data_IF_671888351310
#
_entry.id   IF_671888351310
#
_cell.length_a   1.000
_cell.length_b   1.000
_cell.length_c   1.000
_cell.angle_alpha   90.00
_cell.angle_beta   90.00
_cell.angle_gamma   90.00
#
_symmetry.space_group_name_H-M   'P 1'
#
loop_
_entity.id
_entity.type
_entity.pdbx_description
1 polymer ?
#
# COMPACT_ATOMS: atom_id res chain seq x y z
N UNK A 1 -7.43 13.45 -57.34
CA UNK A 1 -6.55 12.30 -56.83
C UNK A 1 -6.07 12.10 -55.55
N UNK A 2 -6.94 10.89 -54.86
CA UNK A 2 -6.63 10.68 -53.57
C UNK A 2 -5.98 9.67 -53.30
N UNK A 3 -4.21 9.45 -53.09
CA UNK A 3 -3.63 8.49 -52.92
C UNK A 3 -3.39 8.08 -51.48
N UNK A 4 -4.62 6.73 -51.58
CA UNK A 4 -4.96 6.19 -50.49
C UNK A 4 -3.77 5.59 -50.11
N UNK A 5 -2.90 5.68 -49.03
CA UNK A 5 -1.37 5.04 -48.19
C UNK A 5 -2.12 4.07 -47.79
N UNK A 6 -1.91 2.35 -48.28
CA UNK A 6 -2.32 1.44 -47.54
C UNK A 6 -1.51 1.34 -46.45
N UNK A 7 -1.63 1.08 -45.04
CA UNK A 7 -1.14 0.72 -44.26
C UNK A 7 -0.74 -1.16 -44.43
N UNK A 8 0.41 -1.54 -45.01
CA UNK A 8 0.31 -3.20 -44.86
C UNK A 8 1.12 -3.61 -43.90
N UNK A 9 1.18 -4.76 -43.44
CA UNK A 9 1.29 -5.77 -42.22
C UNK A 9 2.18 -6.92 -42.63
N UNK A 10 3.66 -7.31 -42.49
CA UNK A 10 4.23 -8.51 -42.61
C UNK A 10 3.65 -9.38 -41.81
N UNK A 11 2.84 -10.38 -42.36
CA UNK A 11 2.83 -11.96 -41.70
C UNK A 11 3.79 -12.61 -42.15
N UNK A 12 4.08 -14.21 -41.75
CA UNK A 12 4.64 -15.10 -41.89
C UNK A 12 3.36 -16.13 -42.18
N UNK A 13 3.63 -16.79 -43.47
CA UNK A 13 2.84 -17.39 -43.99
C UNK A 13 3.28 -19.48 -43.29
N UNK A 14 2.80 -20.45 -43.41
CA UNK A 14 2.88 -21.80 -42.78
C UNK A 14 4.11 -21.98 -43.57
N UNK A 15 4.65 -21.96 -44.42
CA UNK A 15 5.93 -22.30 -45.25
C UNK A 15 7.08 -21.16 -44.62
N UNK A 16 7.33 -20.05 -43.97
CA UNK A 16 7.77 -19.23 -43.07
C UNK A 16 8.41 -18.04 -44.15
N UNK A 17 7.67 -17.78 -45.17
CA UNK A 17 7.85 -16.44 -46.18
C UNK A 17 6.68 -15.16 -45.53
N UNK A 18 7.59 -14.03 -45.78
CA UNK A 18 6.98 -13.33 -45.32
C UNK A 18 6.18 -12.77 -46.96
N UNK A 19 5.02 -12.30 -46.13
CA UNK A 19 3.50 -11.91 -46.88
C UNK A 19 3.21 -10.27 -46.51
N UNK A 20 3.02 -9.86 -47.25
CA UNK A 20 2.81 -8.54 -46.98
C UNK A 20 0.79 -8.58 -47.07
N UNK A 21 0.50 -7.80 -46.10
CA UNK A 21 -1.17 -7.99 -46.21
C UNK A 21 -1.85 -6.63 -45.58
N UNK A 22 -3.53 -6.08 -45.99
CA UNK A 22 -3.80 -4.95 -46.13
C UNK A 22 -3.84 -5.30 -44.18
N UNK A 23 -3.56 -4.02 -43.50
CA UNK A 23 -3.20 -3.95 -42.13
C UNK A 23 -4.79 -3.32 -41.33
N UNK A 24 -5.86 -3.71 -41.82
CA UNK A 24 -6.89 -2.87 -41.98
C UNK A 24 -8.31 -4.14 -41.64
N UNK A 25 -9.20 -3.97 -40.92
CA UNK A 25 -8.52 -3.80 -39.46
C UNK A 25 -7.26 -4.20 -38.87
N UNK A 26 -6.55 -3.17 -38.01
CA UNK A 26 -5.35 -3.64 -37.68
C UNK A 26 -5.31 -4.77 -36.73
N UNK A 27 -5.10 -6.06 -36.23
CA UNK A 27 -5.08 -6.99 -35.38
C UNK A 27 -4.01 -6.42 -34.30
N UNK A 28 -4.74 -6.33 -32.89
CA UNK A 28 -3.94 -6.08 -31.76
C UNK A 28 -3.04 -6.78 -31.34
N UNK A 29 -2.46 -7.81 -31.71
CA UNK A 29 -1.50 -9.03 -31.84
C UNK A 29 -0.21 -8.35 -32.21
N UNK A 30 -0.19 -7.90 -33.43
CA UNK A 30 0.85 -7.36 -34.01
C UNK A 30 1.74 -6.13 -32.78
N UNK A 31 0.75 -5.51 -31.73
CA UNK A 31 1.46 -4.39 -31.09
C UNK A 31 2.15 -4.94 -30.03
N UNK A 32 1.79 -6.34 -29.85
CA UNK A 32 2.42 -6.79 -28.44
C UNK A 32 3.44 -7.53 -28.43
N UNK A 33 3.95 -7.74 -27.42
CA UNK A 33 5.54 -8.44 -27.56
C UNK A 33 5.19 -9.05 -26.22
N UNK A 34 5.57 -10.77 -26.09
CA UNK A 34 5.73 -11.66 -25.35
C UNK A 34 6.92 -11.10 -24.22
N UNK A 35 6.66 -10.84 -22.83
CA UNK A 35 7.98 -10.68 -21.64
C UNK A 35 7.64 -12.33 -21.26
N UNK A 36 8.65 -12.47 -20.89
CA UNK A 36 8.99 -13.87 -20.23
C UNK A 36 8.28 -13.37 -18.52
N UNK A 37 7.54 -13.81 -17.59
CA UNK A 37 7.80 -13.72 -16.24
C UNK A 37 7.91 -14.89 -15.14
N UNK A 38 8.73 -14.62 -14.14
CA UNK A 38 8.93 -15.53 -13.40
C UNK A 38 9.56 -15.20 -12.44
N UNK A 39 9.17 -15.98 -11.22
CA UNK A 39 9.55 -16.14 -9.63
C UNK A 39 11.21 -16.62 -9.46
N UNK A 40 12.51 -16.31 -9.10
CA UNK A 40 13.85 -16.38 -8.79
C UNK A 40 13.81 -17.99 -8.08
N UNK A 41 14.45 -18.55 -8.20
CA UNK A 41 14.07 -20.14 -7.33
C UNK A 41 14.13 -20.23 -5.66
N UNK A 42 14.87 -18.95 -5.59
CA UNK A 42 15.50 -19.17 -3.81
C UNK A 42 14.63 -17.59 -3.87
N UNK A 43 13.48 -16.93 -3.29
CA UNK A 43 13.09 -15.87 -3.15
C UNK A 43 14.04 -14.60 -2.55
N UNK A 44 14.21 -13.79 -3.71
CA UNK A 44 14.86 -12.56 -2.89
C UNK A 44 14.09 -11.76 -2.55
N UNK A 45 13.78 -11.45 -1.32
CA UNK A 45 12.71 -10.41 -0.78
C UNK A 45 13.56 -8.72 -0.65
N UNK A 46 13.18 -7.81 -0.88
CA UNK A 46 13.54 -6.09 0.04
C UNK A 46 12.95 -6.20 0.94
N UNK A 47 11.84 -6.29 0.98
CA UNK A 47 10.81 -6.29 2.11
C UNK A 47 10.64 -7.54 2.98
N UNK A 48 10.10 -7.02 3.96
CA UNK A 48 10.10 -8.48 4.94
C UNK A 48 8.66 -9.32 4.60
N UNK A 49 8.64 -10.34 4.99
CA UNK A 49 7.71 -10.90 4.11
C UNK A 49 7.11 -11.65 5.88
N UNK A 50 5.56 -11.07 5.97
CA UNK A 50 4.66 -11.20 7.13
C UNK A 50 4.26 -12.98 6.84
N UNK A 51 3.82 -13.54 7.96
CA UNK A 51 3.22 -14.97 8.17
C UNK A 51 1.61 -15.40 7.51
N UNK A 52 1.16 -13.64 7.90
CA UNK A 52 -0.42 -13.41 7.71
C UNK A 52 -0.68 -11.99 7.46
N UNK A 53 -1.55 -12.01 6.36
CA UNK A 53 -2.28 -10.87 5.66
C UNK A 53 -2.36 -9.49 6.53
N UNK A 54 -2.96 -10.02 7.54
CA UNK A 54 -3.36 -9.01 8.31
C UNK A 54 -2.38 -8.35 9.28
N UNK A 55 -1.42 -8.70 8.80
CA UNK A 55 0.06 -8.03 9.62
C UNK A 55 0.56 -7.44 8.39
N UNK A 56 0.34 -7.03 7.26
CA UNK A 56 0.94 -6.12 6.61
C UNK A 56 0.19 -4.82 6.74
N UNK A 57 0.54 -3.60 6.85
CA UNK A 57 0.36 -2.31 6.43
C UNK A 57 -0.59 -2.56 5.18
N UNK A 58 -2.23 -1.40 5.33
CA UNK A 58 -3.22 -1.23 4.47
C UNK A 58 -2.24 -0.89 3.32
N UNK A 59 -2.48 -1.93 2.04
CA UNK A 59 -2.18 -1.22 0.44
C UNK A 59 -3.39 0.28 0.43
N UNK A 60 -2.24 1.26 -0.46
CA UNK A 60 -2.86 2.52 -0.79
C UNK A 60 -4.08 2.25 -2.38
N UNK A 61 -5.00 2.86 -2.17
CA UNK A 61 -6.16 2.98 -3.24
C UNK A 61 -7.02 2.02 -3.21
N UNK A 62 -7.22 1.30 -2.12
CA UNK A 62 -7.87 0.23 -1.57
C UNK A 62 -9.05 0.49 -0.89
N UNK A 63 -9.53 1.66 -0.57
CA UNK A 63 -10.90 2.01 0.36
C UNK A 63 -12.53 1.64 -0.18
N UNK A 64 -12.57 0.96 -0.99
CA UNK A 64 -13.53 0.46 -1.71
C UNK A 64 -13.64 -1.32 -0.67
N UNK A 65 -12.18 -1.59 -0.58
CA UNK A 65 -11.90 -2.77 -0.06
C UNK A 65 -11.80 -2.65 1.80
N UNK A 66 -12.12 -1.41 2.28
CA UNK A 66 -11.72 -0.88 3.71
C UNK A 66 -9.96 -0.70 4.00
N UNK A 67 -9.43 -0.87 3.59
CA UNK A 67 -7.98 -0.37 3.21
C UNK A 67 -7.70 1.09 3.49
N UNK A 68 -7.87 1.47 4.89
CA UNK A 68 -7.78 3.04 5.20
C UNK A 68 -6.43 3.07 6.03
N UNK A 69 -6.21 4.17 5.09
CA UNK A 69 -4.88 4.68 5.38
C UNK A 69 -4.61 6.15 5.89
N UNK A 70 -5.12 6.08 7.24
CA UNK A 70 -5.13 6.90 8.55
C UNK A 70 -3.93 6.67 9.42
N UNK A 71 -4.00 7.81 11.06
CA UNK A 71 -3.16 8.03 11.90
C UNK A 71 -3.64 6.67 12.64
N UNK A 72 -4.66 6.31 12.93
CA UNK A 72 -5.39 5.32 13.68
C UNK A 72 -4.72 3.85 13.15
N UNK A 73 -4.79 3.52 11.67
CA UNK A 73 -4.28 2.69 10.88
C UNK A 73 -2.18 2.30 11.43
N UNK A 74 -1.98 3.30 11.19
CA UNK A 74 -0.49 3.13 11.50
C UNK A 74 -0.31 3.06 13.00
N UNK A 75 -1.15 3.50 14.22
CA UNK A 75 -1.03 3.34 15.56
C UNK A 75 -0.77 2.09 15.97
N UNK A 76 -2.25 1.23 15.47
CA UNK A 76 -2.31 -0.06 15.21
C UNK A 76 -1.51 -0.73 14.60
N UNK A 77 -1.16 -0.42 13.64
CA UNK A 77 0.28 -1.56 12.99
C UNK A 77 0.99 -1.52 13.76
N UNK A 78 2.00 -0.52 14.31
CA UNK A 78 2.95 -0.29 15.54
C UNK A 78 2.71 -1.13 16.49
N UNK A 79 1.65 -0.77 17.39
CA UNK A 79 1.06 -1.50 18.00
C UNK A 79 1.21 -3.04 18.10
N UNK A 80 0.72 -3.60 16.91
CA UNK A 80 0.86 -4.70 16.77
C UNK A 80 2.22 -5.58 16.31
N UNK A 81 2.77 -4.54 15.71
CA UNK A 81 4.31 -4.82 15.79
C UNK A 81 5.86 -4.80 16.53
N UNK A 82 4.96 -4.34 18.26
CA UNK A 82 6.06 -4.04 19.12
C UNK A 82 7.03 -5.04 19.28
N UNK A 83 6.82 -6.45 18.81
CA UNK A 83 7.42 -7.67 19.62
C UNK A 83 8.64 -8.16 18.14
N UNK A 84 8.47 -7.40 17.14
CA UNK A 84 9.11 -7.12 16.36
C UNK A 84 10.34 -6.46 16.37
N UNK A 85 12.10 -6.53 15.49
CA UNK A 85 12.56 -5.57 15.65
C UNK A 85 12.31 -4.67 14.56
N UNK A 86 12.74 -3.51 15.00
CA UNK A 86 12.10 -2.37 14.46
C UNK A 86 12.73 -2.14 12.71
N UNK A 87 13.92 -2.80 12.48
CA UNK A 87 13.82 -3.00 10.56
C UNK A 87 12.80 -3.51 9.73
N UNK A 88 12.66 -5.04 10.76
CA UNK A 88 11.33 -5.99 10.33
C UNK A 88 10.30 -5.31 9.86
N UNK A 89 9.64 -4.12 11.04
CA UNK A 89 8.78 -3.17 11.16
C UNK A 89 8.24 -2.73 9.91
N UNK A 90 9.26 -1.62 9.79
CA UNK A 90 9.77 -0.75 8.99
C UNK A 90 10.06 -1.13 7.50
N UNK A 91 10.50 -2.37 7.08
CA UNK A 91 10.70 -2.70 5.67
C UNK A 91 9.12 -3.54 4.92
N UNK A 92 8.68 -2.65 5.31
CA UNK A 92 7.22 -2.74 4.25
C UNK A 92 6.66 -1.49 3.14
N UNK A 93 6.49 -1.99 2.12
CA UNK A 93 6.51 -0.96 1.04
C UNK A 93 5.62 0.16 1.43
N UNK A 94 4.40 -0.16 1.75
CA UNK A 94 3.08 0.47 1.96
C UNK A 94 3.03 1.63 3.03
N UNK A 95 3.78 0.81 3.88
CA UNK A 95 4.49 1.44 5.36
C UNK A 95 5.39 2.78 4.67
N UNK A 96 6.53 2.23 4.21
CA UNK A 96 7.04 3.83 3.35
C UNK A 96 6.53 4.26 2.75
N UNK A 97 5.79 4.28 1.97
CA UNK A 97 4.95 5.07 1.11
C UNK A 97 4.00 5.73 1.67
N UNK A 98 3.53 5.11 3.21
CA UNK A 98 2.21 6.32 3.91
C UNK A 98 3.42 7.69 4.51
N UNK A 99 4.48 7.09 5.41
CA UNK A 99 4.95 7.98 5.68
C UNK A 99 6.10 8.99 4.74
N UNK A 100 6.13 8.96 3.80
CA UNK A 100 6.67 9.46 2.43
C UNK A 100 5.51 10.40 2.24
N UNK A 101 4.61 9.90 2.57
CA UNK A 101 3.40 11.30 1.99
C UNK A 101 2.90 11.97 3.11
N UNK A 102 3.21 11.75 4.33
CA UNK A 102 2.91 11.90 5.60
C UNK A 102 3.79 13.84 6.05
N UNK A 103 3.83 14.58 4.85
CA UNK A 103 4.40 15.71 5.10
C UNK A 103 3.41 16.57 5.81
N UNK A 104 2.07 16.91 5.70
CA UNK A 104 1.56 18.04 6.77
C UNK A 104 1.30 17.59 8.38
N UNK A 105 1.98 16.42 8.67
CA UNK A 105 2.31 16.13 10.24
C UNK A 105 3.64 16.31 10.39
N UNK A 106 4.59 15.68 9.82
CA UNK A 106 6.10 15.48 10.26
C UNK A 106 6.79 15.54 8.69
N UNK A 107 7.99 16.13 9.05
CA UNK A 107 8.41 16.50 7.32
C UNK A 107 9.44 14.94 7.24
N UNK A 108 8.86 13.67 7.30
CA UNK A 108 9.36 12.67 6.88
C UNK A 108 9.75 12.58 5.69
N UNK A 109 9.20 13.07 4.34
CA UNK A 109 10.04 13.03 3.53
C UNK A 109 11.88 13.01 3.23
N UNK A 110 11.97 14.61 4.00
CA UNK A 110 13.23 14.83 4.20
C UNK A 110 14.08 13.54 4.64
N UNK A 111 13.44 13.33 5.76
CA UNK A 111 14.51 12.17 6.16
C UNK A 111 14.23 10.97 6.28
N UNK A 112 13.23 10.23 5.11
CA UNK A 112 13.71 8.74 4.86
C UNK A 112 14.77 8.50 4.41
N UNK A 113 15.55 9.09 3.22
CA UNK A 113 16.87 8.24 2.87
C UNK A 113 17.02 7.22 3.43
N UNK A 114 18.04 7.67 5.18
CA UNK A 114 18.91 6.84 5.34
C UNK A 114 17.67 5.60 5.95
N UNK A 115 16.79 5.59 6.25
CA UNK A 115 15.55 4.25 6.32
C UNK A 115 15.87 3.76 5.27
N UNK A 116 15.23 4.13 4.17
CA UNK A 116 15.48 3.17 2.31
C UNK A 116 16.65 2.77 2.12
N UNK A 117 17.67 3.16 3.01
CA UNK A 117 19.12 2.86 2.56
C UNK A 117 19.40 1.72 3.65
N UNK A 118 18.91 1.62 4.97
CA UNK A 118 18.75 0.75 5.91
C UNK A 118 18.15 -0.75 5.54
N UNK A 119 16.73 -0.49 4.82
CA UNK A 119 15.85 -1.22 4.51
C UNK A 119 16.77 -1.77 3.20
N UNK A 120 17.25 -1.20 2.23
CA UNK A 120 18.28 -1.96 1.27
C UNK A 120 18.56 -2.69 1.32
N UNK A 121 19.70 -2.29 2.86
CA UNK A 121 20.70 -3.07 2.74
C UNK A 121 20.68 -4.28 4.04
N UNK A 122 19.56 -4.07 4.36
CA UNK A 122 18.86 -5.27 5.56
C UNK A 122 19.73 -5.02 6.71
N UNK A 123 20.27 -3.69 6.92
CA UNK A 123 21.29 -3.08 8.33
C UNK A 123 20.71 -2.81 9.43
N UNK A 124 20.15 -3.96 10.45
CA UNK A 124 19.39 -3.87 11.54
C UNK A 124 20.05 -2.43 12.38
N UNK A 125 21.75 -2.08 12.15
CA UNK A 125 21.86 -1.04 13.16
C UNK A 125 21.84 0.34 12.61
N UNK A 126 21.78 0.69 11.29
CA UNK A 126 21.47 1.58 10.31
C UNK A 126 19.64 1.77 11.07
N UNK A 127 19.08 0.84 10.71
CA UNK A 127 17.36 1.36 11.22
C UNK A 127 16.94 1.25 12.49
N UNK A 128 18.07 1.01 14.00
CA UNK A 128 17.90 1.68 14.93
C UNK A 128 18.59 3.17 15.54
N UNK A 129 19.58 3.29 14.55
CA UNK A 129 20.06 4.95 14.34
C UNK A 129 19.21 5.53 14.20
N UNK A 130 18.82 5.54 12.63
CA UNK A 130 17.21 6.26 12.32
C UNK A 130 16.25 6.19 13.43
N UNK A 131 15.81 4.98 13.86
CA UNK A 131 14.77 5.39 14.92
C UNK A 131 14.86 6.45 16.02
N UNK A 132 16.24 6.41 16.44
CA UNK A 132 16.48 7.25 17.51
C UNK A 132 16.70 8.75 16.52
N UNK A 133 16.23 9.02 15.63
CA UNK A 133 15.88 10.58 15.16
C UNK A 133 14.81 11.61 15.67
N UNK A 134 14.49 12.66 16.34
CA UNK A 134 13.51 13.15 16.70
C UNK A 134 12.28 13.23 15.90
N UNK A 135 12.41 12.96 14.46
CA UNK A 135 11.35 13.09 13.65
C UNK A 135 10.69 11.87 14.26
N UNK A 136 11.08 10.79 14.68
CA UNK A 136 10.39 9.27 14.66
C UNK A 136 9.81 9.08 16.43
N UNK A 137 10.98 10.23 17.18
CA UNK A 137 10.16 9.90 18.54
C UNK A 137 9.32 10.91 18.74
N UNK A 138 8.94 11.92 17.61
CA UNK A 138 7.81 12.95 17.69
C UNK A 138 6.72 12.09 17.28
N UNK A 139 6.71 11.25 16.15
CA UNK A 139 5.67 10.21 15.87
C UNK A 139 5.29 9.33 17.09
N UNK A 140 6.34 8.44 17.77
CA UNK A 140 5.94 7.82 18.76
C UNK A 140 4.85 8.42 19.96
N UNK A 141 5.57 9.61 19.80
CA UNK A 141 4.81 10.46 21.28
C UNK A 141 3.19 11.13 20.83
N UNK A 142 3.14 11.18 19.45
CA UNK A 142 2.22 11.72 18.88
C UNK A 142 0.88 10.42 18.55
N UNK A 143 1.43 9.10 18.40
CA UNK A 143 1.18 7.78 18.43
C UNK A 143 0.41 7.72 19.96
N UNK A 144 1.21 7.94 21.04
CA UNK A 144 0.74 7.12 22.57
C UNK A 144 -0.31 8.65 22.80
N UNK A 145 -0.07 10.06 22.40
CA UNK A 145 -1.51 10.55 22.63
C UNK A 145 -2.86 10.53 21.77
N UNK A 146 -2.44 10.02 20.90
CA UNK A 146 -3.72 9.96 20.17
C UNK A 146 -4.62 8.35 20.69
N UNK A 147 -3.57 7.66 21.33
CA UNK A 147 -3.97 6.58 21.68
C UNK A 147 -5.39 6.59 23.06
N UNK A 148 -4.78 7.70 23.99
CA UNK A 148 -5.15 8.07 25.15
C UNK A 148 -6.59 8.54 25.21
N UNK A 149 -7.33 8.89 23.67
CA UNK A 149 -8.72 9.89 23.57
C UNK A 149 -9.56 8.63 23.34
N UNK A 150 -9.52 7.91 23.01
CA UNK A 150 -10.15 6.38 22.51
C UNK A 150 -10.74 6.02 24.08
N UNK A 151 -9.94 5.63 24.87
CA UNK A 151 -10.54 5.31 26.27
C UNK A 151 -11.49 6.28 27.66
N UNK A 152 -11.90 7.43 26.77
CA UNK A 152 -12.43 8.37 27.58
C UNK A 152 -13.94 8.76 26.82
N UNK A 153 -14.07 7.79 25.80
CA UNK A 153 -15.53 8.03 25.35
C UNK A 153 -16.59 6.15 24.90
N UNK A 154 -17.31 6.16 25.82
CA UNK A 154 -18.63 5.28 25.94
C UNK A 154 -18.54 4.71 27.35
N UNK A 155 -19.44 5.95 27.92
CA UNK A 155 -20.29 5.10 29.02
C UNK A 155 -21.63 5.75 29.27
N UNK A 156 -22.71 5.72 28.17
CA UNK A 156 -23.93 6.47 28.19
C UNK A 156 -25.04 4.91 27.78
N UNK A 157 -25.19 4.82 29.25
CA UNK A 157 -26.12 3.61 29.49
C UNK A 157 -27.38 4.67 29.28
N UNK A 158 -28.15 4.49 27.93
CA UNK A 158 -29.62 4.97 27.21
C UNK A 158 -30.05 3.60 27.99
N UNK A 159 -30.87 3.96 28.98
CA UNK A 159 -31.76 3.19 29.46
C UNK A 159 -33.12 3.28 28.53
N UNK A 160 -33.33 2.20 27.67
CA UNK A 160 -34.56 1.95 26.76
C UNK A 160 -35.76 2.07 27.66
N UNK A 161 -36.47 2.85 27.33
CA UNK A 161 -38.38 3.27 27.67
C UNK A 161 -38.84 2.31 26.76
N UNK A 162 -40.18 1.24 26.94
CA UNK A 162 -40.77 0.81 26.25
C UNK A 162 -41.94 2.23 25.91
N UNK A 163 -42.44 1.97 24.31
CA UNK A 163 -43.32 2.89 23.95
C UNK A 163 -44.62 2.15 24.23
N UNK A 164 -45.76 3.08 25.14
CA UNK A 164 -47.39 3.49 24.67
C UNK A 164 -48.43 2.48 25.86
N UNK A 165 -48.71 3.23 26.48
CA UNK A 165 -49.83 2.61 27.45
C UNK A 165 -51.23 3.25 26.73
N UNK A 166 -51.58 2.65 26.49
CA UNK A 166 -53.02 3.04 26.54
C UNK A 166 -54.06 4.22 25.54
N UNK A 167 -54.01 4.85 25.03
CA UNK A 167 -54.97 5.85 24.40
C UNK A 167 -56.64 5.10 24.51
N UNK A 168 -57.18 6.13 25.57
CA UNK A 168 -58.64 6.25 25.72
C UNK A 168 -58.89 7.74 25.76
N UNK A 169 -60.08 8.12 24.83
CA UNK A 169 -60.88 9.26 24.81
C UNK A 169 -62.47 8.81 24.69
N UNK A 170 -63.01 9.28 25.91
CA UNK A 170 -64.38 9.41 25.51
C UNK A 170 -64.79 10.43 25.01
#
# INVERSE_FOLDING_TARGET
MEIRRFNLLSEKDVYGNEVQRLGRPLPVEYLLVDVPASTPLVPLYTFHVRKDAKGYFPVENRLIDGHIQDFSALADYLAKSRTMPFLDVVSDFHLLLYLYRMEDMLPMKSQLGPLLEAVRSKDKAKGNEWKAREVWKTLEELIAASSHHEDSSMSNDAAFVPADAEQNWV
#
